data_IF_011363672352
#
_entry.id   IF_011363672352
#
_cell.length_a   1.000
_cell.length_b   1.000
_cell.length_c   1.000
_cell.angle_alpha   90.00
_cell.angle_beta   90.00
_cell.angle_gamma   90.00
#
_symmetry.space_group_name_H-M   'P 1'
#
loop_
_entity.id
_entity.type
_entity.pdbx_description
1 polymer ?
#
# COMPACT_ATOMS: atom_id res chain seq x y z
N UNK A 1 -57.91 -52.57 -26.60
CA UNK A 1 -56.71 -52.04 -26.22
C UNK A 1 -56.76 -50.91 -25.69
N UNK A 2 -56.21 -50.48 -24.46
CA UNK A 2 -55.96 -50.41 -23.36
C UNK A 2 -56.41 -50.05 -22.01
N UNK A 3 -56.89 -50.53 -20.93
CA UNK A 3 -56.49 -50.30 -19.02
C UNK A 3 -55.58 -49.56 -19.19
N UNK A 4 -55.03 -48.49 -17.98
CA UNK A 4 -56.07 -48.46 -16.33
C UNK A 4 -55.17 -47.37 -16.38
N UNK A 5 -56.23 -46.44 -14.87
CA UNK A 5 -56.22 -46.07 -13.86
C UNK A 5 -55.20 -45.41 -13.25
N UNK A 6 -55.84 -44.30 -12.27
CA UNK A 6 -55.58 -43.91 -11.04
C UNK A 6 -53.61 -43.83 -10.62
N UNK A 7 -53.09 -42.72 -10.28
CA UNK A 7 -52.95 -41.88 -8.96
C UNK A 7 -52.64 -40.50 -9.08
N UNK A 8 -52.09 -39.95 -7.77
CA UNK A 8 -52.13 -38.20 -7.49
C UNK A 8 -50.70 -38.53 -6.99
N UNK A 9 -50.10 -38.05 -6.89
CA UNK A 9 -48.44 -37.88 -6.18
C UNK A 9 -48.28 -36.33 -5.54
N UNK A 10 -48.95 -36.18 -4.37
CA UNK A 10 -48.68 -35.37 -3.42
C UNK A 10 -47.63 -35.57 -2.49
N UNK A 11 -46.84 -34.47 -2.40
CA UNK A 11 -46.08 -34.76 -0.67
C UNK A 11 -44.93 -35.30 -0.72
N UNK A 12 -43.76 -34.89 -1.30
CA UNK A 12 -42.13 -34.83 -0.87
C UNK A 12 -41.58 -33.67 -0.51
N UNK A 13 -42.16 -32.97 0.75
CA UNK A 13 -41.12 -31.84 1.41
C UNK A 13 -40.79 -32.04 2.88
N UNK A 14 -39.60 -31.32 2.98
CA UNK A 14 -38.71 -31.49 4.02
C UNK A 14 -38.23 -32.57 5.03
N UNK A 15 -37.02 -33.12 4.26
CA UNK A 15 -36.43 -33.66 4.81
C UNK A 15 -34.58 -33.59 4.85
N UNK A 16 -34.22 -32.43 4.60
CA UNK A 16 -32.99 -31.74 3.68
C UNK A 16 -32.70 -30.29 3.93
N UNK A 17 -33.01 -30.26 4.73
CA UNK A 17 -32.48 -28.80 4.88
C UNK A 17 -31.65 -28.49 6.61
N UNK A 18 -31.54 -28.96 7.28
CA UNK A 18 -31.32 -29.40 8.42
C UNK A 18 -29.33 -29.20 8.26
N UNK A 19 -29.20 -30.87 7.10
CA UNK A 19 -27.75 -30.84 7.06
C UNK A 19 -26.80 -30.08 6.14
N UNK A 20 -27.74 -29.23 5.36
CA UNK A 20 -27.01 -28.39 4.53
C UNK A 20 -26.88 -26.85 4.92
N UNK A 21 -27.25 -26.61 6.27
CA UNK A 21 -26.77 -25.48 7.25
C UNK A 21 -25.58 -25.58 7.86
N UNK A 22 -25.53 -26.81 8.21
CA UNK A 22 -24.18 -27.02 8.75
C UNK A 22 -22.85 -27.12 8.07
N UNK A 23 -22.67 -27.70 6.92
CA UNK A 23 -22.09 -27.95 6.34
C UNK A 23 -21.48 -26.31 5.59
N UNK A 24 -22.47 -25.68 5.31
CA UNK A 24 -22.47 -24.16 4.72
C UNK A 24 -21.38 -23.07 5.78
N UNK A 25 -21.99 -23.26 7.36
CA UNK A 25 -21.38 -22.77 8.21
C UNK A 25 -19.86 -23.47 8.24
N UNK A 26 -20.04 -24.41 8.45
CA UNK A 26 -18.46 -24.83 8.37
C UNK A 26 -17.61 -24.64 7.07
N UNK A 27 -18.18 -24.32 5.85
CA UNK A 27 -17.49 -24.00 4.80
C UNK A 27 -17.07 -22.72 5.30
N UNK A 28 -17.38 -21.81 5.91
CA UNK A 28 -17.41 -20.50 5.94
C UNK A 28 -16.78 -20.62 6.74
N UNK A 29 -16.12 -21.00 7.96
CA UNK A 29 -15.49 -20.62 8.96
C UNK A 29 -13.85 -21.26 8.24
N UNK A 30 -13.68 -22.58 7.38
CA UNK A 30 -12.73 -22.70 6.55
C UNK A 30 -12.19 -21.88 5.79
N UNK A 31 -13.16 -21.12 5.48
CA UNK A 31 -12.80 -20.31 3.93
C UNK A 31 -12.40 -18.81 4.84
N UNK A 32 -12.69 -18.13 5.77
CA UNK A 32 -11.98 -17.05 6.41
C UNK A 32 -11.40 -17.41 7.28
N UNK A 33 -10.69 -18.83 7.69
CA UNK A 33 -9.20 -19.04 8.25
C UNK A 33 -8.10 -18.97 7.19
N UNK A 34 -8.82 -19.45 5.48
CA UNK A 34 -7.59 -19.73 4.64
C UNK A 34 -7.33 -18.22 4.52
N UNK A 35 -8.41 -17.09 3.97
CA UNK A 35 -8.17 -15.78 3.68
C UNK A 35 -7.57 -15.40 4.72
N UNK A 36 -7.61 -15.12 6.74
CA UNK A 36 -6.80 -14.86 7.05
C UNK A 36 -5.34 -15.57 7.15
N UNK A 37 -4.97 -16.28 7.08
CA UNK A 37 -3.76 -17.53 7.32
C UNK A 37 -3.09 -17.16 5.86
N UNK A 38 -3.64 -16.62 4.78
CA UNK A 38 -2.95 -15.95 3.52
C UNK A 38 -2.67 -14.65 3.44
N UNK A 39 -3.57 -13.83 3.87
CA UNK A 39 -3.46 -12.41 4.16
C UNK A 39 -2.18 -12.53 5.34
N UNK A 40 -2.09 -13.40 6.52
CA UNK A 40 -0.89 -12.98 7.11
C UNK A 40 0.70 -13.65 6.64
N UNK A 41 0.45 -14.57 6.01
CA UNK A 41 1.66 -15.07 5.04
C UNK A 41 1.59 -13.59 4.12
N UNK A 42 1.10 -12.95 3.08
CA UNK A 42 0.88 -12.16 2.59
C UNK A 42 1.67 -10.52 3.02
N UNK A 43 1.44 -10.68 4.44
CA UNK A 43 2.10 -9.27 4.75
C UNK A 43 3.40 -9.89 5.70
N UNK A 44 3.61 -11.03 6.20
CA UNK A 44 5.41 -11.37 6.64
C UNK A 44 5.80 -11.38 5.04
N UNK A 45 5.24 -11.65 4.01
CA UNK A 45 6.32 -12.11 3.15
C UNK A 45 6.51 -10.62 2.00
N UNK A 46 5.43 -9.16 2.51
CA UNK A 46 5.88 -7.69 2.03
C UNK A 46 6.55 -7.48 3.17
N UNK A 47 6.27 -7.46 4.23
CA UNK A 47 7.39 -6.74 5.37
C UNK A 47 8.89 -7.35 5.16
N UNK A 48 9.25 -8.53 4.82
CA UNK A 48 10.54 -8.67 4.18
C UNK A 48 11.11 -7.78 2.91
N UNK A 49 10.91 -7.50 2.31
CA UNK A 49 11.55 -6.18 1.14
C UNK A 49 11.01 -5.31 1.64
N UNK A 50 9.53 -4.75 2.35
CA UNK A 50 9.47 -3.23 2.77
C UNK A 50 10.49 -2.82 3.77
N UNK A 51 10.76 -3.58 4.70
CA UNK A 51 12.03 -3.60 5.92
C UNK A 51 13.54 -2.78 5.60
N UNK A 52 14.01 -3.53 4.41
CA UNK A 52 15.18 -3.03 4.13
C UNK A 52 15.02 -1.28 3.19
N UNK A 53 14.07 -1.90 2.18
CA UNK A 53 13.38 -0.70 1.57
C UNK A 53 13.58 0.48 2.55
N UNK A 54 12.72 0.71 3.51
CA UNK A 54 12.40 1.51 4.33
C UNK A 54 14.05 2.09 5.43
N UNK A 55 14.52 1.83 5.38
CA UNK A 55 16.07 1.42 6.07
C UNK A 55 16.73 2.50 5.13
N UNK A 56 16.62 2.09 3.87
CA UNK A 56 17.71 2.34 3.01
C UNK A 56 17.05 3.76 2.43
N UNK A 57 15.70 3.86 2.43
CA UNK A 57 15.21 5.49 2.04
C UNK A 57 15.44 6.31 2.90
N UNK A 58 14.98 6.04 3.97
CA UNK A 58 14.85 6.82 5.54
C UNK A 58 16.68 7.41 5.36
N UNK A 59 17.55 6.70 5.27
CA UNK A 59 18.93 7.31 5.58
C UNK A 59 19.37 7.82 3.97
N UNK A 60 18.59 7.84 3.42
CA UNK A 60 19.39 8.23 2.10
C UNK A 60 18.52 10.02 2.31
N UNK A 61 17.30 10.04 3.07
CA UNK A 61 16.46 11.58 2.82
C UNK A 61 17.33 12.15 4.48
N UNK A 62 17.43 11.56 5.20
CA UNK A 62 17.72 11.95 6.36
C UNK A 62 19.33 12.27 6.71
N UNK A 63 20.38 11.61 5.94
CA UNK A 63 21.50 11.64 5.67
C UNK A 63 21.92 12.98 4.86
N UNK A 64 20.67 13.43 4.09
CA UNK A 64 20.86 14.57 3.53
C UNK A 64 20.73 15.60 4.01
N UNK A 65 20.17 15.43 5.05
CA UNK A 65 19.92 17.09 6.04
C UNK A 65 20.87 16.93 7.34
N UNK A 66 22.14 16.14 7.65
CA UNK A 66 23.21 16.37 8.14
C UNK A 66 22.69 15.14 9.13
N UNK A 67 21.98 14.48 9.71
CA UNK A 67 21.42 13.75 10.59
C UNK A 67 22.65 12.53 10.28
N UNK A 68 22.57 11.64 11.56
CA UNK A 68 23.50 10.12 11.86
C UNK A 68 22.43 9.17 10.90
N UNK A 69 23.39 8.28 10.12
CA UNK A 69 22.34 7.29 9.55
C UNK A 69 21.58 6.57 10.05
N UNK A 70 22.30 5.90 11.43
CA UNK A 70 21.42 5.39 12.04
C UNK A 70 20.03 5.93 12.79
N UNK A 71 19.85 7.43 12.81
CA UNK A 71 18.92 8.41 13.05
C UNK A 71 17.92 7.98 11.72
N UNK A 72 18.59 8.01 10.93
CA UNK A 72 17.75 8.21 9.31
C UNK A 72 17.01 6.71 9.56
N UNK A 73 17.80 5.91 9.54
CA UNK A 73 16.96 4.38 9.15
C UNK A 73 16.15 4.21 10.31
N UNK A 74 16.52 4.71 11.75
CA UNK A 74 14.92 4.82 12.48
C UNK A 74 13.82 5.37 12.39
N UNK A 75 13.83 6.60 11.75
CA UNK A 75 13.00 7.68 11.26
C UNK A 75 11.81 6.78 9.88
N UNK A 76 13.01 6.59 8.99
CA UNK A 76 12.21 5.56 7.90
C UNK A 76 11.32 4.63 8.37
N UNK A 77 11.90 3.60 9.58
CA UNK A 77 11.58 3.03 9.63
C UNK A 77 9.83 2.72 10.18
N UNK A 78 9.80 3.75 11.57
CA UNK A 78 8.82 4.55 12.29
C UNK A 78 7.83 5.07 10.94
N UNK A 79 8.50 6.19 10.23
CA UNK A 79 7.64 6.50 9.08
C UNK A 79 6.95 4.91 8.41
N UNK A 80 7.36 4.52 7.80
CA UNK A 80 6.58 2.83 7.52
C UNK A 80 5.86 2.26 8.15
N UNK A 81 6.34 2.06 9.28
CA UNK A 81 5.53 1.54 10.12
C UNK A 81 3.80 2.04 10.28
N UNK A 82 3.93 3.31 11.10
CA UNK A 82 2.91 4.35 10.92
C UNK A 82 2.06 4.44 9.21
N UNK A 83 2.89 4.23 8.18
CA UNK A 83 2.07 4.50 6.59
C UNK A 83 1.50 3.16 7.03
N UNK A 84 1.96 1.86 7.01
CA UNK A 84 1.73 0.50 6.75
C UNK A 84 0.08 0.37 7.36
N UNK A 85 0.41 0.61 8.97
CA UNK A 85 -1.19 0.57 9.73
C UNK A 85 -2.49 1.37 9.63
N UNK A 86 -1.77 2.95 8.99
CA UNK A 86 -2.94 4.20 8.51
C UNK A 86 -3.65 3.21 7.63
N UNK A 87 -2.88 3.31 6.31
CA UNK A 87 -2.99 2.58 5.04
C UNK A 87 -4.21 1.03 5.30
N UNK A 88 -3.33 0.36 6.36
CA UNK A 88 -4.37 -1.05 6.58
C UNK A 88 -5.87 -0.56 7.09
N UNK A 89 -5.94 0.49 7.79
CA UNK A 89 -7.33 0.92 8.56
C UNK A 89 -7.87 1.58 7.21
N UNK A 90 -7.52 2.69 6.88
CA UNK A 90 -7.90 3.35 5.53
C UNK A 90 -8.64 2.71 4.48
N UNK A 91 -8.64 0.79 4.60
CA UNK A 91 -8.94 0.19 3.48
C UNK A 91 -8.13 0.11 2.10
N UNK A 92 -7.08 -0.13 2.62
CA UNK A 92 -5.64 -0.08 1.28
C UNK A 92 -6.33 -1.10 0.24
N UNK A 93 -6.04 -1.13 -1.04
CA UNK A 93 -6.18 -2.19 -2.33
C UNK A 93 -5.64 -3.61 -2.05
N UNK A 94 -6.75 -4.48 -2.03
CA UNK A 94 -6.19 -5.48 -1.44
C UNK A 94 -5.40 -5.90 -2.56
N UNK A 95 -4.22 -6.67 -1.76
CA UNK A 95 -2.91 -7.03 -2.23
C UNK A 95 -1.98 -5.97 -2.24
N UNK A 96 -1.57 -5.07 -2.58
CA UNK A 96 -1.08 -3.49 -2.24
C UNK A 96 -0.14 -3.66 -1.21
N UNK A 97 1.09 -3.11 -0.97
CA UNK A 97 1.70 -3.00 0.20
C UNK A 97 2.55 -1.79 -0.19
N UNK A 98 1.69 -0.92 1.38
CA UNK A 98 2.40 0.71 1.28
C UNK A 98 3.64 0.86 1.90
N UNK A 99 4.73 1.28 1.32
CA UNK A 99 5.67 1.50 1.96
C UNK A 99 6.50 2.44 1.10
N UNK A 100 7.22 3.17 2.30
CA UNK A 100 8.04 4.69 1.02
C UNK A 100 8.81 3.85 -0.11
N UNK A 101 8.37 4.88 -1.26
CA UNK A 101 9.01 4.92 -2.26
C UNK A 101 10.17 5.08 -3.17
N UNK A 102 11.24 4.61 -3.72
CA UNK A 102 12.13 5.35 -4.19
C UNK A 102 11.91 7.01 -4.90
N UNK A 103 11.11 7.03 -5.61
CA UNK A 103 11.19 7.87 -6.62
C UNK A 103 10.77 9.25 -6.21
N UNK A 104 9.85 9.32 -4.73
CA UNK A 104 9.29 10.04 -3.96
C UNK A 104 9.76 10.71 -3.53
N UNK A 105 10.85 9.68 -2.45
CA UNK A 105 11.97 9.76 -1.79
C UNK A 105 13.27 10.99 -2.22
N UNK A 106 13.15 10.71 -3.61
CA UNK A 106 14.53 11.43 -4.22
C UNK A 106 14.05 12.21 -4.78
N UNK A 107 12.63 12.86 -5.26
CA UNK A 107 12.65 13.89 -5.24
C UNK A 107 12.42 15.17 -3.81
N UNK A 108 12.26 13.91 -2.71
CA UNK A 108 11.65 14.68 -1.88
C UNK A 108 13.62 15.35 -1.27
N UNK A 109 14.31 14.57 -1.71
CA UNK A 109 15.49 14.86 -1.01
C UNK A 109 16.44 15.71 -1.77
N UNK A 110 15.97 15.65 -3.46
CA UNK A 110 16.37 16.85 -4.06
C UNK A 110 15.77 17.80 -3.85
N UNK A 111 14.79 18.03 -3.96
CA UNK A 111 13.82 19.43 -3.38
C UNK A 111 14.54 20.26 -1.75
N UNK A 112 14.68 18.86 -0.94
CA UNK A 112 15.96 19.65 0.70
C UNK A 112 17.10 20.18 0.02
N UNK A 113 17.84 19.52 -1.06
CA UNK A 113 19.24 19.69 -1.37
C UNK A 113 18.97 21.24 -1.78
N UNK A 114 17.90 21.53 -2.36
CA UNK A 114 17.51 22.70 -3.60
C UNK A 114 17.09 24.05 -2.09
N UNK A 115 16.45 23.72 -0.95
CA UNK A 115 16.37 24.38 0.35
C UNK A 115 17.54 25.00 0.79
N UNK A 116 18.25 23.87 0.82
CA UNK A 116 19.43 24.12 1.74
C UNK A 116 20.59 24.76 1.01
N UNK A 117 20.43 24.71 0.17
CA UNK A 117 21.22 25.29 -0.90
C UNK A 117 20.46 27.12 -1.04
N UNK A 118 19.27 27.20 -1.19
CA UNK A 118 19.21 28.81 -0.42
C UNK A 118 19.33 28.65 0.85
N UNK A 119 20.08 28.82 1.27
CA UNK A 119 20.72 28.95 2.97
C UNK A 119 19.49 28.56 4.54
N UNK A 120 18.69 28.12 3.96
CA UNK A 120 17.97 27.21 4.61
C UNK A 120 18.18 26.19 5.80
N UNK A 121 18.63 26.36 7.15
CA UNK A 121 19.84 25.04 7.76
C UNK A 121 18.63 25.24 9.48
N UNK A 122 18.90 23.67 9.83
CA UNK A 122 18.29 23.38 10.97
C UNK A 122 17.35 23.65 10.66
N UNK A 123 16.38 24.24 11.76
CA UNK A 123 14.62 23.40 12.32
C UNK A 123 13.94 24.41 11.03
N UNK A 124 15.15 25.66 10.22
CA UNK A 124 13.99 26.10 8.95
C UNK A 124 13.64 25.07 7.80
N UNK A 125 15.10 24.08 8.13
CA UNK A 125 15.00 22.44 7.40
C UNK A 125 14.15 21.72 7.37
N UNK A 126 13.64 21.41 8.95
CA UNK A 126 12.52 20.58 8.93
C UNK A 126 11.20 20.76 8.78
N UNK A 127 10.94 22.58 9.04
CA UNK A 127 9.69 23.25 8.96
C UNK A 127 9.44 22.75 7.08
N UNK A 128 10.73 23.17 6.40
CA UNK A 128 10.46 23.07 4.98
C UNK A 128 10.01 21.66 4.42
N UNK A 129 10.49 20.79 5.15
CA UNK A 129 10.43 19.46 5.00
C UNK A 129 9.05 18.69 5.42
N UNK A 130 8.12 19.48 6.46
CA UNK A 130 6.93 19.49 7.02
C UNK A 130 6.32 19.89 6.22
N UNK A 131 6.34 21.08 5.80
CA UNK A 131 5.41 22.14 4.67
C UNK A 131 5.50 21.52 2.77
N UNK A 132 6.21 20.54 2.56
CA UNK A 132 6.18 19.99 1.78
C UNK A 132 5.36 18.97 1.58
N UNK A 133 5.67 18.13 2.82
CA UNK A 133 4.81 16.80 2.99
C UNK A 133 3.46 17.61 3.40
N UNK A 134 2.47 18.30 4.02
CA UNK A 134 1.14 18.91 4.15
C UNK A 134 1.32 19.27 2.71
N UNK A 135 1.73 19.79 2.11
CA UNK A 135 1.33 21.03 0.50
C UNK A 135 1.18 19.15 -0.18
N UNK A 136 1.91 18.59 0.01
CA UNK A 136 2.18 17.22 -0.79
C UNK A 136 0.93 15.89 -0.60
N UNK A 137 0.73 15.97 0.82
CA UNK A 137 -0.64 15.15 1.23
C UNK A 137 -2.03 16.26 0.77
N UNK A 138 -1.74 17.50 1.29
CA UNK A 138 -3.43 17.91 0.71
C UNK A 138 -3.59 18.27 -1.13
N UNK A 139 -2.55 18.05 -2.03
CA UNK A 139 -2.68 18.06 -3.44
C UNK A 139 -3.00 16.64 -3.71
N UNK A 140 -2.43 15.58 -3.23
CA UNK A 140 -2.96 14.08 -3.09
C UNK A 140 -4.39 13.75 -2.57
N UNK A 141 -5.07 14.09 -1.62
CA UNK A 141 -6.41 14.39 -1.28
C UNK A 141 -7.11 14.96 -2.15
N UNK A 142 -7.03 16.39 -2.52
CA UNK A 142 -7.89 16.88 -3.69
C UNK A 142 -8.09 16.06 -4.66
N UNK A 143 -6.27 15.41 -5.32
CA UNK A 143 -6.19 14.63 -6.59
C UNK A 143 -7.13 13.37 -6.20
N UNK A 144 -7.03 12.90 -5.39
CA UNK A 144 -7.98 11.17 -4.80
C UNK A 144 -9.48 11.88 -4.53
N UNK A 145 -9.68 12.55 -4.50
CA UNK A 145 -11.35 13.33 -4.41
C UNK A 145 -11.49 14.01 -5.77
N UNK A 146 -11.34 14.36 -6.98
CA UNK A 146 -11.62 14.62 -7.76
C UNK A 146 -11.17 13.60 -9.12
N UNK A 147 -10.88 12.38 -8.59
CA UNK A 147 -11.09 11.21 -9.84
C UNK A 147 -9.40 11.79 -10.36
N UNK A 148 -9.03 12.13 -9.93
CA UNK A 148 -7.25 11.99 -10.45
C UNK A 148 -6.49 11.26 -10.67
N UNK A 149 -6.62 9.49 -10.20
CA UNK A 149 -6.66 8.14 -9.76
C UNK A 149 -6.76 7.89 -11.99
N UNK A 150 -8.27 8.29 -12.70
CA UNK A 150 -8.18 7.68 -13.96
C UNK A 150 -7.23 8.55 -15.19
N UNK A 151 -6.13 9.80 -14.48
CA UNK A 151 -5.16 10.02 -15.39
C UNK A 151 -4.00 8.97 -15.75
N UNK A 152 -3.96 8.13 -14.65
CA UNK A 152 -2.81 7.18 -14.88
C UNK A 152 -3.13 6.52 -15.80
N UNK A 153 -3.90 6.51 -16.46
CA UNK A 153 -4.08 5.42 -18.04
C UNK A 153 -3.55 6.19 -19.33
N UNK A 154 -2.93 7.60 -19.09
CA UNK A 154 -2.77 8.75 -20.05
C UNK A 154 -0.88 8.53 -20.45
N UNK A 155 -0.63 7.83 -19.06
CA UNK A 155 1.08 7.69 -18.96
C UNK A 155 1.84 7.23 -19.92
N UNK A 156 2.45 7.51 -21.15
CA UNK A 156 2.97 6.14 -21.91
C UNK A 156 4.08 5.65 -20.85
N UNK A 157 4.43 4.38 -21.67
CA UNK A 157 5.31 3.70 -20.57
C UNK A 157 6.75 4.12 -20.61
N UNK A 158 7.17 4.32 -22.04
CA UNK A 158 8.18 4.99 -21.89
C UNK A 158 8.63 6.55 -20.52
N UNK A 159 7.79 6.93 -20.37
CA UNK A 159 7.79 8.14 -19.53
C UNK A 159 8.18 7.83 -18.24
N UNK A 160 7.29 6.91 -17.74
CA UNK A 160 7.49 6.19 -16.77
C UNK A 160 8.65 5.01 -16.24
N UNK A 161 9.40 4.33 -17.31
CA UNK A 161 10.65 3.78 -17.47
C UNK A 161 11.76 5.08 -17.48
N UNK A 162 11.38 5.74 -18.32
CA UNK A 162 12.75 6.70 -17.96
C UNK A 162 12.86 7.36 -16.78
N UNK A 163 11.89 7.68 -16.30
CA UNK A 163 11.88 8.68 -14.87
C UNK A 163 12.56 7.70 -13.35
N UNK A 164 12.05 5.91 -13.51
CA UNK A 164 12.66 5.22 -12.82
C UNK A 164 14.11 4.72 -13.26
N UNK A 165 14.44 4.69 -14.30
CA UNK A 165 15.87 4.92 -14.28
C UNK A 165 16.49 5.97 -14.36
N UNK A 166 16.32 7.34 -14.67
CA UNK A 166 17.25 8.18 -13.97
C UNK A 166 17.03 8.46 -12.37
N UNK A 167 15.89 8.29 -11.60
CA UNK A 167 15.77 8.42 -10.29
C UNK A 167 17.09 7.43 -9.67
N UNK A 168 17.36 5.89 -10.81
CA UNK A 168 18.14 5.37 -10.36
C UNK A 168 19.59 5.65 -10.71
N UNK A 169 19.37 6.83 -11.65
CA UNK A 169 21.07 6.78 -11.39
C UNK A 169 21.36 8.09 -10.69
N UNK A 170 20.64 9.06 -10.21
CA UNK A 170 20.40 9.94 -8.76
C UNK A 170 21.26 9.04 -7.58
N UNK A 171 20.09 7.87 -7.45
CA UNK A 171 20.51 7.16 -6.53
C UNK A 171 21.78 6.60 -5.95
N UNK A 172 22.38 6.49 -7.27
CA UNK A 172 24.25 5.54 -7.68
C UNK A 172 24.93 6.92 -7.20
N UNK A 173 24.53 8.30 -7.83
CA UNK A 173 25.40 9.31 -8.05
C UNK A 173 25.51 9.87 -6.05
N UNK A 174 24.63 9.88 -5.55
CA UNK A 174 23.94 10.46 -4.03
C UNK A 174 24.94 9.85 -3.03
#
# INVERSE_FOLDING_TARGET
MTTSASHPKTTAAATGESGQSEDARGAGYVGMFRTAVRDILGGLAGTGVALPQSMALGVALFVSMGLEPSAGALAGLLGATALSLTSGIAGATAGMISAPNGPVIMLLTTSLTTVVAAGVTGDGLLLALIAILLLTGLLQFLLGISGGGQLIKFIPYPAVAGLVTGIGLLMVLS
#
